data_IF_401592609353
#
_entry.id   IF_401592609353
#
_cell.length_a   1.000
_cell.length_b   1.000
_cell.length_c   1.000
_cell.angle_alpha   90.00
_cell.angle_beta   90.00
_cell.angle_gamma   90.00
#
_symmetry.space_group_name_H-M   'P 1'
#
loop_
_entity.id
_entity.type
_entity.pdbx_description
1 polymer ?
#
# COMPACT_ATOMS: atom_id res chain seq x y z
N UNK A 1 12.52 13.09 20.54
CA UNK A 1 13.09 12.13 19.66
C UNK A 1 12.93 12.39 17.84
N UNK A 2 14.14 12.64 17.59
CA UNK A 2 13.90 13.12 15.88
C UNK A 2 13.41 11.81 15.24
N UNK A 3 12.89 12.08 13.93
CA UNK A 3 11.92 10.70 13.25
C UNK A 3 12.81 10.82 12.20
N UNK A 4 13.00 9.69 11.63
CA UNK A 4 14.02 9.59 10.53
C UNK A 4 13.98 10.48 9.22
N UNK A 5 12.97 10.96 9.15
CA UNK A 5 12.44 12.14 8.27
C UNK A 5 12.18 13.60 8.27
N UNK A 6 12.73 13.44 9.29
CA UNK A 6 12.62 15.20 10.25
C UNK A 6 13.50 15.93 9.20
N UNK A 7 12.92 17.28 8.70
CA UNK A 7 13.19 18.35 8.10
C UNK A 7 13.12 17.93 6.49
N UNK A 8 12.46 16.83 6.29
CA UNK A 8 11.73 16.54 4.82
C UNK A 8 10.45 17.13 4.51
N UNK A 9 10.62 17.55 3.51
CA UNK A 9 9.18 18.30 3.44
C UNK A 9 8.51 17.92 1.69
N UNK A 10 7.30 17.15 1.81
CA UNK A 10 6.43 16.51 0.49
C UNK A 10 5.65 17.45 0.07
N UNK A 11 5.27 17.81 -0.72
CA UNK A 11 3.91 17.98 -1.85
C UNK A 11 3.26 16.99 -2.10
N UNK A 12 2.23 16.80 -1.76
CA UNK A 12 1.02 15.81 -1.85
C UNK A 12 -0.01 16.25 -3.03
N UNK A 13 0.26 15.81 -4.14
CA UNK A 13 -1.29 16.29 -5.55
C UNK A 13 -1.71 14.89 -6.18
N UNK A 14 -2.06 13.76 -4.76
CA UNK A 14 -3.01 12.45 -5.46
C UNK A 14 -4.16 12.79 -4.93
N UNK A 15 -4.87 12.08 -5.76
CA UNK A 15 -6.46 12.19 -5.59
C UNK A 15 -6.99 10.46 -4.87
N UNK A 16 -6.32 9.70 -4.98
CA UNK A 16 -6.54 8.11 -4.96
C UNK A 16 -5.57 7.43 -3.89
N UNK A 17 -6.40 6.83 -3.06
CA UNK A 17 -5.27 5.81 -2.40
C UNK A 17 -3.80 5.32 -2.28
N UNK A 18 -3.37 5.35 -3.32
CA UNK A 18 -1.98 4.71 -3.74
C UNK A 18 -1.25 5.74 -3.24
N UNK A 19 -1.13 7.07 -3.93
CA UNK A 19 -0.44 7.91 -3.79
C UNK A 19 -0.33 8.64 -2.30
N UNK A 20 -1.43 8.29 -1.58
CA UNK A 20 -1.96 9.11 -0.38
C UNK A 20 -1.29 7.63 0.73
N UNK A 21 -1.19 6.47 0.42
CA UNK A 21 -0.60 5.63 1.16
C UNK A 21 1.18 6.09 1.03
N UNK A 22 1.80 6.25 0.13
CA UNK A 22 3.00 6.36 -0.70
C UNK A 22 3.22 7.54 1.21
N UNK A 23 2.58 8.49 0.83
CA UNK A 23 3.18 9.76 1.45
C UNK A 23 2.83 9.89 2.69
N UNK A 24 2.05 8.92 3.22
CA UNK A 24 1.72 8.25 4.89
C UNK A 24 3.06 7.34 5.11
N UNK A 25 3.63 6.76 4.44
CA UNK A 25 5.01 6.00 5.17
C UNK A 25 5.96 7.25 4.98
N UNK A 26 6.04 8.09 4.69
CA UNK A 26 6.96 9.04 4.76
C UNK A 26 6.61 10.06 5.87
N UNK A 27 4.68 10.67 6.16
CA UNK A 27 4.77 11.08 6.87
C UNK A 27 4.65 10.57 8.49
N UNK A 28 4.55 9.23 8.42
CA UNK A 28 4.75 8.45 9.92
C UNK A 28 6.20 8.16 10.01
N UNK A 29 7.19 8.53 9.02
CA UNK A 29 8.81 8.36 9.86
C UNK A 29 9.07 9.80 9.94
N UNK A 30 8.23 10.83 9.77
CA UNK A 30 8.67 12.26 10.37
C UNK A 30 8.71 13.22 9.27
N UNK A 31 8.45 13.16 7.73
CA UNK A 31 8.43 14.42 7.09
C UNK A 31 6.71 14.91 6.76
N UNK A 32 7.08 16.18 6.70
CA UNK A 32 6.10 17.04 6.38
C UNK A 32 5.31 16.85 5.66
N UNK A 33 3.76 16.37 5.23
CA UNK A 33 3.49 15.88 3.97
C UNK A 33 2.31 17.21 4.14
N UNK A 34 3.00 17.85 3.23
CA UNK A 34 1.13 19.26 2.38
C UNK A 34 0.41 18.43 1.41
N UNK A 35 -0.77 18.30 1.72
CA UNK A 35 -1.79 17.64 0.84
C UNK A 35 -2.70 19.05 0.61
N UNK A 36 -1.89 18.58 -1.14
CA UNK A 36 -2.92 19.76 -2.03
C UNK A 36 -3.61 19.61 -2.59
N UNK A 37 -5.21 19.78 -2.90
CA UNK A 37 -6.31 19.59 -2.93
C UNK A 37 -7.21 20.78 -3.30
N UNK A 38 -8.17 20.74 -5.01
CA UNK A 38 -8.91 21.56 -5.38
C UNK A 38 -9.89 22.05 -4.42
N UNK A 39 -10.23 23.78 -4.01
CA UNK A 39 -11.37 23.65 -3.59
C UNK A 39 -12.23 23.22 -3.89
N UNK A 40 -13.57 22.99 -3.28
CA UNK A 40 -14.92 22.53 -2.96
C UNK A 40 -15.70 23.37 -3.59
N UNK A 41 -16.59 22.58 -4.92
CA UNK A 41 -17.17 23.22 -5.76
C UNK A 41 -18.20 24.12 -5.17
N UNK A 42 -18.55 25.61 -5.33
CA UNK A 42 -19.72 26.27 -4.74
C UNK A 42 -19.45 26.33 -3.20
N UNK A 43 -18.41 25.91 -2.36
CA UNK A 43 -18.34 26.00 -1.03
C UNK A 43 -17.25 27.00 -0.90
N UNK A 44 -17.19 27.97 -0.01
CA UNK A 44 -15.53 28.81 0.27
C UNK A 44 -14.85 27.17 1.53
N UNK A 45 -13.53 26.74 1.00
CA UNK A 45 -13.20 26.27 1.82
C UNK A 45 -12.52 26.88 3.27
N UNK A 46 -12.47 26.12 3.81
CA UNK A 46 -12.01 26.17 5.09
C UNK A 46 -12.64 27.18 5.72
N UNK A 47 -14.09 27.56 6.24
CA UNK A 47 -14.85 27.81 7.05
C UNK A 47 -14.46 27.99 8.41
N UNK A 48 -13.56 27.43 9.12
CA UNK A 48 -13.26 26.78 10.41
C UNK A 48 -14.05 26.09 11.67
N UNK A 49 -14.84 25.67 10.92
CA UNK A 49 -16.29 25.41 11.68
C UNK A 49 -15.76 23.53 11.88
N UNK A 50 -16.07 23.38 13.22
CA UNK A 50 -15.47 21.53 13.99
C UNK A 50 -16.20 21.39 12.72
N UNK A 51 -15.54 19.92 12.27
CA UNK A 51 -16.63 18.82 11.09
C UNK A 51 -17.59 18.28 12.59
N UNK A 52 -18.83 17.81 12.17
CA UNK A 52 -19.70 17.22 12.72
C UNK A 52 -19.44 15.98 13.35
N UNK A 53 -20.04 15.26 14.13
CA UNK A 53 -19.20 14.19 14.66
C UNK A 53 -19.21 12.60 13.49
N UNK A 54 -20.04 12.55 12.41
CA UNK A 54 -20.25 11.70 11.75
C UNK A 54 -18.67 11.76 10.43
N UNK A 55 -18.65 13.30 9.92
CA UNK A 55 -17.40 13.86 9.34
C UNK A 55 -16.29 13.69 10.22
N UNK A 56 -16.07 14.08 11.22
CA UNK A 56 -15.01 13.47 12.28
C UNK A 56 -14.79 12.00 12.55
N UNK A 57 -15.75 11.04 12.55
CA UNK A 57 -15.20 9.95 12.94
C UNK A 57 -14.88 9.54 11.18
N UNK A 58 -15.09 9.91 9.79
CA UNK A 58 -14.78 9.46 9.03
C UNK A 58 -13.01 9.91 8.74
N UNK A 59 -12.82 11.07 9.18
CA UNK A 59 -11.61 11.60 9.38
C UNK A 59 -10.72 11.26 10.07
N UNK A 60 -11.07 11.11 11.16
CA UNK A 60 -10.48 9.58 12.27
C UNK A 60 -10.03 8.58 11.83
N UNK A 61 -10.85 7.99 11.03
CA UNK A 61 -10.61 6.73 10.45
C UNK A 61 -9.54 6.60 9.15
N UNK A 62 -9.76 7.97 8.55
CA UNK A 62 -8.86 7.97 7.10
C UNK A 62 -6.92 7.90 7.16
N UNK A 63 -7.18 6.53 7.51
CA UNK A 63 -5.20 6.08 7.63
C UNK A 63 -4.21 6.80 7.01
N UNK A 64 -4.82 6.65 5.70
CA UNK A 64 -3.64 7.03 4.88
C UNK A 64 -3.35 9.20 4.39
N UNK A 65 -4.24 9.16 5.21
CA UNK A 65 -4.11 11.05 5.24
C UNK A 65 -3.60 11.18 6.78
N UNK A 66 -3.40 10.76 7.85
CA UNK A 66 -2.64 10.87 9.40
C UNK A 66 -1.36 11.41 8.56
N UNK A 67 -0.93 12.41 10.25
CA UNK A 67 0.25 13.11 10.35
C UNK A 67 0.38 14.28 8.98
N UNK A 68 -0.51 14.75 8.26
CA UNK A 68 -0.87 15.96 7.06
C UNK A 68 -0.88 16.89 7.28
N UNK A 69 -0.68 18.11 6.70
CA UNK A 69 -1.61 19.48 6.78
C UNK A 69 -2.45 19.09 5.27
N UNK A 70 -3.42 19.63 5.41
CA UNK A 70 -3.98 20.13 3.67
C UNK A 70 -4.16 21.94 3.80
N UNK A 71 -4.50 21.80 2.08
CA UNK A 71 -3.98 22.95 1.28
C UNK A 71 -5.20 22.65 0.52
N UNK A 72 -6.39 23.99 0.59
CA UNK A 72 -6.91 23.68 -1.19
C UNK A 72 -6.19 25.00 -1.79
N UNK A 73 -6.39 24.51 -3.09
CA UNK A 73 -5.74 25.11 -3.71
C UNK A 73 -5.50 24.61 -5.52
N UNK A 74 -6.65 25.95 -6.01
CA UNK A 74 -6.97 25.58 -7.77
C UNK A 74 -5.81 26.21 -8.73
N UNK A 75 -4.90 24.88 -9.15
CA UNK A 75 -3.84 25.01 -10.15
C UNK A 75 -4.21 24.97 -11.68
N UNK A 76 -5.71 25.69 -11.77
CA UNK A 76 -6.34 25.67 -13.49
C UNK A 76 -6.08 27.51 -13.27
N UNK A 77 -5.80 28.17 -11.93
CA UNK A 77 -5.39 29.48 -11.90
C UNK A 77 -4.57 29.61 -11.67
N UNK A 78 -3.91 30.59 -12.52
CA UNK A 78 -2.31 31.69 -12.46
C UNK A 78 -1.76 31.69 -10.91
N UNK A 79 -2.41 32.33 -10.24
CA UNK A 79 -2.29 32.71 -9.05
C UNK A 79 -2.06 31.63 -7.88
N UNK A 80 -2.98 30.47 -8.14
CA UNK A 80 -3.10 29.25 -7.29
C UNK A 80 -1.29 28.53 -8.17
N UNK A 81 -0.73 28.58 -9.02
CA UNK A 81 0.43 28.21 -9.87
C UNK A 81 1.33 28.56 -9.48
N UNK A 82 1.43 29.91 -9.23
CA UNK A 82 2.24 30.75 -8.42
C UNK A 82 2.41 30.62 -7.27
N UNK A 83 1.24 30.75 -6.01
CA UNK A 83 1.48 29.66 -4.61
C UNK A 83 2.47 28.34 -5.23
N UNK A 84 2.15 27.50 -5.53
CA UNK A 84 2.48 26.08 -5.72
C UNK A 84 4.23 26.24 -6.18
N UNK A 85 4.38 27.31 -7.31
CA UNK A 85 5.80 27.84 -7.18
C UNK A 85 6.67 28.38 -5.98
N UNK A 86 5.94 28.98 -5.50
CA UNK A 86 6.50 29.67 -3.68
C UNK A 86 6.83 27.92 -2.97
N UNK A 87 5.53 27.43 -2.92
CA UNK A 87 6.03 26.33 -2.37
C UNK A 87 7.31 25.72 -2.49
N UNK A 88 7.31 25.05 -3.86
CA UNK A 88 8.22 23.88 -4.50
C UNK A 88 9.98 25.05 -4.14
N UNK A 89 10.20 26.00 -3.86
CA UNK A 89 11.28 26.37 -3.43
C UNK A 89 11.58 26.04 -2.20
N UNK A 90 10.84 25.44 -0.90
CA UNK A 90 11.23 24.90 0.02
C UNK A 90 10.89 23.65 0.30
N UNK A 91 10.45 22.90 -0.47
CA UNK A 91 9.77 21.72 -0.38
C UNK A 91 10.67 20.83 -0.93
N UNK A 92 11.08 19.74 -0.59
CA UNK A 92 11.90 18.55 -0.86
C UNK A 92 11.44 17.46 -2.01
N UNK A 93 10.27 17.56 -2.10
CA UNK A 93 9.48 16.28 -2.58
C UNK A 93 8.54 16.62 -3.55
N UNK A 94 7.85 16.36 -4.41
CA UNK A 94 6.95 15.95 -5.37
C UNK A 94 6.34 14.57 -5.29
N UNK A 95 4.98 14.64 -5.18
CA UNK A 95 4.51 13.30 -5.41
C UNK A 95 3.09 13.80 -6.01
N UNK A 96 2.77 13.20 -7.48
CA UNK A 96 1.29 13.37 -7.77
C UNK A 96 0.88 12.42 -8.26
N UNK A 97 -0.15 11.95 -9.18
CA UNK A 97 -0.86 10.66 -9.48
C UNK A 97 -1.91 10.86 -10.51
N UNK A 98 -1.12 12.00 -11.14
CA UNK A 98 -2.40 12.33 -12.50
C UNK A 98 -2.13 11.21 -13.61
N UNK A 99 -2.65 11.47 -14.79
CA UNK A 99 -2.18 11.15 -16.08
C UNK A 99 -1.07 12.09 -16.84
N UNK A 100 0.24 11.32 -17.37
CA UNK A 100 1.10 12.28 -17.98
C UNK A 100 0.55 13.20 -18.71
N UNK A 101 1.10 14.64 -18.67
CA UNK A 101 0.74 15.79 -19.19
C UNK A 101 -0.54 16.73 -18.70
N UNK A 102 -0.92 16.09 -17.22
CA UNK A 102 -1.82 17.11 -16.62
C UNK A 102 -1.10 18.05 -15.89
N UNK A 103 0.04 17.51 -15.25
CA UNK A 103 0.30 18.93 -14.54
C UNK A 103 1.10 19.17 -15.14
N UNK A 104 1.69 19.36 -16.42
CA UNK A 104 2.21 20.54 -17.40
C UNK A 104 1.34 21.47 -17.56
N UNK A 105 -0.06 20.94 -17.89
CA UNK A 105 -1.11 22.40 -17.96
C UNK A 105 -1.55 22.73 -16.40
N UNK A 106 -1.32 22.36 -15.50
CA UNK A 106 -1.23 22.68 -14.20
C UNK A 106 -0.03 23.67 -13.60
N UNK A 107 0.78 24.18 -14.50
CA UNK A 107 2.28 24.62 -14.22
C UNK A 107 3.12 23.74 -12.88
N UNK A 108 2.84 22.47 -12.64
CA UNK A 108 3.45 22.00 -11.69
C UNK A 108 4.64 20.58 -11.80
N UNK A 109 4.47 20.52 -13.83
CA UNK A 109 5.30 19.47 -13.70
C UNK A 109 7.03 19.35 -13.40
N UNK A 110 7.30 18.18 -13.89
CA UNK A 110 9.23 17.95 -13.20
C UNK A 110 9.97 18.89 -13.79
N UNK A 111 9.57 19.40 -15.06
CA UNK A 111 10.63 20.41 -15.80
C UNK A 111 10.65 21.81 -14.84
N UNK A 112 9.52 22.37 -15.05
CA UNK A 112 8.94 23.70 -14.62
C UNK A 112 9.45 23.82 -12.70
N UNK A 113 8.75 22.58 -11.74
CA UNK A 113 9.95 22.59 -10.91
C UNK A 113 11.27 22.29 -10.63
N UNK A 114 11.86 21.88 -11.30
CA UNK A 114 12.87 21.48 -11.34
C UNK A 114 13.77 23.24 -11.60
N UNK A 115 13.49 23.79 -12.35
CA UNK A 115 14.22 25.21 -12.99
C UNK A 115 14.09 25.60 -11.83
N UNK A 116 12.64 25.61 -10.60
CA UNK A 116 12.20 26.33 -9.32
C UNK A 116 13.67 25.91 -8.39
N UNK A 117 13.31 24.94 -8.30
CA UNK A 117 14.09 24.08 -7.29
C UNK A 117 15.29 22.85 -7.75
N UNK A 118 16.44 22.81 -8.23
CA UNK A 118 17.18 21.84 -8.70
C UNK A 118 17.48 20.52 -8.39
N UNK A 119 16.90 20.87 -6.39
CA UNK A 119 16.99 19.92 -5.25
C UNK A 119 15.60 18.97 -5.51
N UNK A 120 14.79 19.31 -5.82
CA UNK A 120 13.40 18.87 -6.28
C UNK A 120 13.52 17.33 -6.94
N UNK A 121 13.04 16.79 -5.88
CA UNK A 121 12.52 15.24 -5.46
C UNK A 121 11.60 14.95 -6.51
N UNK A 122 10.89 14.90 -7.81
CA UNK A 122 9.61 14.67 -8.37
C UNK A 122 9.17 13.16 -8.69
N UNK A 123 7.80 12.98 -7.85
CA UNK A 123 7.57 11.41 -7.81
C UNK A 123 6.46 11.22 -8.88
N UNK A 124 6.45 10.70 -10.03
CA UNK A 124 5.16 10.29 -10.64
C UNK A 124 4.76 8.81 -10.71
N UNK A 125 3.64 8.90 -9.89
CA UNK A 125 2.66 7.58 -9.79
C UNK A 125 2.03 7.61 -10.98
N UNK A 126 1.61 7.07 -11.67
CA UNK A 126 0.97 6.88 -13.21
C UNK A 126 0.31 5.11 -13.05
N UNK A 127 0.21 4.66 -14.49
CA UNK A 127 -0.56 3.70 -14.62
C UNK A 127 -0.03 2.89 -15.90
N UNK A 128 0.98 3.40 -16.32
CA UNK A 128 1.76 2.76 -17.75
C UNK A 128 3.11 3.38 -17.60
N UNK A 129 3.36 4.80 -16.71
CA UNK A 129 4.67 5.04 -17.17
C UNK A 129 4.54 6.79 -17.82
N UNK A 130 5.14 7.68 -18.07
CA UNK A 130 5.45 8.87 -18.72
C UNK A 130 5.77 8.60 -19.52
N UNK A 131 5.98 7.67 -20.93
CA UNK A 131 6.03 6.98 -22.11
C UNK A 131 5.47 5.98 -22.71
N UNK A 132 5.43 5.65 -23.56
CA UNK A 132 5.22 4.38 -24.03
C UNK A 132 3.29 4.53 -24.82
N UNK A 133 2.94 2.97 -25.38
CA UNK A 133 2.02 3.60 -26.11
C UNK A 133 0.78 3.61 -25.00
N UNK A 134 1.06 2.85 -24.22
CA UNK A 134 -0.60 3.44 -23.00
C UNK A 134 -0.16 4.38 -21.76
N UNK A 135 0.77 5.51 -22.31
CA UNK A 135 0.43 6.17 -21.40
C UNK A 135 -0.73 6.90 -20.92
N UNK A 136 -1.38 7.43 -22.23
CA UNK A 136 -2.91 7.94 -22.27
C UNK A 136 -4.31 6.57 -21.69
N UNK A 137 -3.69 5.58 -21.30
CA UNK A 137 -5.07 4.88 -20.94
C UNK A 137 -5.52 5.11 -19.74
N UNK A 138 -6.49 4.97 -19.24
CA UNK A 138 -6.85 4.69 -18.06
C UNK A 138 -7.48 3.80 -17.75
N UNK A 139 -6.76 3.21 -16.40
CA UNK A 139 -6.89 2.01 -16.04
C UNK A 139 -6.85 2.36 -13.99
N UNK A 140 -7.44 1.10 -13.71
CA UNK A 140 -7.17 0.73 -12.18
C UNK A 140 -6.26 -0.37 -11.50
N UNK A 141 -6.53 -0.87 -10.44
CA UNK A 141 -5.42 -2.11 -10.45
C UNK A 141 -5.66 -3.17 -11.15
N UNK A 142 -6.80 -3.73 -10.60
CA UNK A 142 -7.39 -4.74 -11.62
C UNK A 142 -6.87 -4.72 -13.35
N UNK A 143 -6.92 -3.96 -14.11
CA UNK A 143 -6.16 -4.02 -15.36
C UNK A 143 -5.11 -3.73 -15.30
N UNK A 144 -4.18 -3.13 -14.39
CA UNK A 144 -2.38 -3.68 -14.05
C UNK A 144 -1.90 -5.00 -13.56
N UNK A 145 -3.29 -5.83 -12.98
CA UNK A 145 -2.73 -7.12 -12.28
C UNK A 145 -3.09 -7.52 -13.89
N UNK A 146 -4.14 -7.42 -14.90
CA UNK A 146 -4.44 -8.34 -15.77
C UNK A 146 -3.24 -8.04 -17.05
N UNK A 147 -2.31 -6.99 -17.32
CA UNK A 147 -1.69 -6.35 -17.91
C UNK A 147 -0.56 -7.23 -17.81
N UNK A 148 -0.22 -7.43 -16.49
CA UNK A 148 1.15 -8.16 -16.24
C UNK A 148 1.15 -9.12 -15.97
N UNK A 149 0.10 -10.00 -16.18
CA UNK A 149 -0.43 -11.64 -16.00
C UNK A 149 -0.19 -11.86 -14.40
N UNK A 150 0.10 -11.04 -13.21
CA UNK A 150 -0.34 -11.61 -12.44
C UNK A 150 -1.69 -12.05 -12.17
N UNK A 151 -2.96 -11.79 -12.68
CA UNK A 151 -4.81 -11.85 -12.76
C UNK A 151 -4.42 -13.45 -12.75
N UNK A 152 -4.04 -13.50 -13.61
CA UNK A 152 -4.11 -14.93 -14.58
C UNK A 152 -3.47 -16.11 -13.25
N UNK A 153 -2.39 -16.04 -12.42
CA UNK A 153 -1.98 -16.83 -11.89
C UNK A 153 -3.13 -16.98 -10.30
N UNK A 154 -3.68 -15.74 -9.67
CA UNK A 154 -4.56 -15.92 -8.74
C UNK A 154 -6.08 -16.35 -8.96
N UNK A 155 -6.32 -17.58 -8.31
CA UNK A 155 -7.66 -18.35 -7.91
C UNK A 155 -7.70 -19.32 -8.07
N UNK A 156 -9.14 -20.33 -8.17
CA UNK A 156 -8.81 -21.59 -8.50
C UNK A 156 -8.49 -22.11 -9.98
N UNK A 157 -8.53 -23.00 -10.20
CA UNK A 157 -8.05 -23.67 -11.37
C UNK A 157 -9.03 -23.56 -12.18
N UNK A 158 -10.22 -23.92 -11.94
CA UNK A 158 -11.31 -23.61 -12.88
C UNK A 158 -11.88 -21.87 -12.88
N UNK A 159 -12.53 -21.76 -14.00
CA UNK A 159 -13.56 -20.71 -13.80
C UNK A 159 -12.60 -19.33 -13.86
N UNK A 160 -12.77 -17.97 -13.71
CA UNK A 160 -12.38 -16.80 -13.95
C UNK A 160 -11.41 -16.58 -12.68
N UNK A 161 -10.18 -15.96 -13.22
CA UNK A 161 -9.64 -15.20 -12.35
C UNK A 161 -10.15 -14.66 -10.30
N UNK A 162 -9.83 -14.77 -9.23
CA UNK A 162 -10.00 -14.14 -8.31
C UNK A 162 -9.75 -13.11 -8.33
N UNK A 163 -9.81 -11.80 -8.10
CA UNK A 163 -9.66 -10.56 -7.38
C UNK A 163 -8.84 -10.39 -6.35
N UNK A 164 -7.84 -9.83 -6.14
CA UNK A 164 -7.30 -9.60 -4.97
C UNK A 164 -7.22 -8.67 -4.38
N UNK A 165 -8.47 -8.07 -4.07
CA UNK A 165 -8.80 -6.54 -3.39
C UNK A 165 -7.75 -5.89 -4.85
N UNK A 166 -7.33 -4.04 -3.99
CA UNK A 166 -6.12 -3.25 -4.81
C UNK A 166 -4.82 -3.14 -4.10
N UNK A 167 -4.49 -4.65 -3.40
CA UNK A 167 -3.42 -4.02 -2.66
C UNK A 167 -2.04 -4.60 -3.19
N UNK A 168 -2.27 -5.43 -4.53
CA UNK A 168 -1.11 -5.82 -5.54
C UNK A 168 -0.72 -4.49 -6.47
N UNK A 169 -1.35 -4.25 -7.16
CA UNK A 169 -0.69 -3.18 -8.52
C UNK A 169 -0.59 -1.70 -7.54
N UNK A 170 -1.67 -1.38 -6.67
CA UNK A 170 -2.11 0.01 -5.75
C UNK A 170 -1.26 -0.30 -4.66
N UNK A 171 -1.05 -0.72 -3.94
CA UNK A 171 -0.09 -0.62 -3.14
C UNK A 171 0.84 -0.94 -2.76
N UNK A 172 1.66 -2.37 -2.82
CA UNK A 172 2.14 -3.38 -2.59
C UNK A 172 3.92 -2.58 -3.87
N UNK A 173 2.63 -2.52 -5.55
CA UNK A 173 3.85 -2.33 -6.71
C UNK A 173 3.88 -1.12 -6.68
N UNK A 174 2.72 0.42 -6.75
CA UNK A 174 2.89 1.91 -6.80
C UNK A 174 3.79 2.23 -6.00
N UNK A 175 3.13 2.19 -4.38
CA UNK A 175 2.50 3.01 -3.68
C UNK A 175 4.12 2.43 -2.42
N UNK A 176 4.59 1.67 -2.55
CA UNK A 176 5.80 1.18 -1.64
C UNK A 176 6.70 1.54 -2.68
N UNK A 177 6.97 1.55 -3.90
CA UNK A 177 8.01 1.39 -4.93
C UNK A 177 8.19 3.35 -4.91
N UNK A 178 6.95 3.51 -5.26
CA UNK A 178 7.32 5.63 -4.75
C UNK A 178 7.82 5.91 -3.64
N UNK A 179 7.48 5.13 -2.61
CA UNK A 179 8.38 5.55 -1.29
C UNK A 179 9.73 5.13 -1.01
N UNK A 180 9.83 4.13 -2.20
CA UNK A 180 11.37 3.91 -2.28
C UNK A 180 12.02 4.80 -2.96
N UNK A 181 11.35 4.57 -4.34
CA UNK A 181 12.06 5.63 -5.29
C UNK A 181 12.31 6.99 -5.00
N UNK A 182 11.57 7.36 -4.10
CA UNK A 182 11.79 9.11 -3.31
C UNK A 182 12.66 8.83 -2.70
N UNK A 183 12.90 7.49 -1.27
CA UNK A 183 14.15 7.48 -0.71
C UNK A 183 15.39 7.24 -1.13
N UNK A 184 15.41 7.00 -2.52
CA UNK A 184 16.51 6.54 -3.18
C UNK A 184 17.29 7.54 -4.14
N UNK A 185 16.29 8.58 -4.12
CA UNK A 185 16.18 9.98 -4.65
C UNK A 185 16.71 11.24 -4.11
N UNK A 186 16.24 11.01 -2.61
CA UNK A 186 17.05 11.86 -1.66
C UNK A 186 18.26 11.26 -1.22
N UNK A 187 18.55 10.48 -1.13
CA UNK A 187 19.67 9.29 -0.95
C UNK A 187 20.85 10.16 -1.86
N UNK A 188 20.70 9.85 -2.77
CA UNK A 188 21.45 10.27 -4.55
C UNK A 188 21.47 11.95 -4.17
N UNK A 189 20.36 12.89 -3.89
CA UNK A 189 20.47 14.00 -3.93
C UNK A 189 21.53 14.65 -2.82
N UNK A 190 21.74 13.28 -1.86
CA UNK A 190 22.93 14.19 -0.48
C UNK A 190 24.21 14.02 -1.50
N UNK A 191 24.29 12.90 -2.62
CA UNK A 191 25.61 13.14 -3.00
C UNK A 191 25.95 14.38 -4.34
N UNK A 192 24.97 14.24 -4.64
CA UNK A 192 25.02 15.06 -6.24
C UNK A 192 24.29 16.50 -5.84
N UNK A 193 23.51 16.70 -5.00
CA UNK A 193 23.20 18.22 -4.62
C UNK A 193 21.65 18.56 -5.81
N UNK A 194 21.36 17.57 -6.72
CA UNK A 194 20.73 17.52 -7.48
C UNK A 194 19.14 16.59 -7.66
N UNK A 195 17.98 17.28 -7.38
CA UNK A 195 16.98 15.83 -7.18
C UNK A 195 16.68 15.66 -9.02
N UNK A 196 15.59 14.69 -8.89
CA UNK A 196 15.61 13.76 -10.20
C UNK A 196 14.16 13.72 -9.73
N UNK A 197 13.34 13.08 -11.02
CA UNK A 197 12.09 12.75 -11.62
C UNK A 197 11.97 10.82 -11.14
N UNK A 198 11.42 10.48 -10.52
CA UNK A 198 11.05 9.39 -10.23
C UNK A 198 9.89 8.60 -11.03
N UNK A 199 9.73 8.20 -11.91
CA UNK A 199 8.94 7.29 -12.64
C UNK A 199 8.40 6.09 -12.26
N UNK A 200 7.22 5.67 -11.57
CA UNK A 200 6.64 4.83 -11.33
C UNK A 200 5.32 4.37 -11.52
N UNK A 201 5.24 3.34 -12.61
CA UNK A 201 4.59 2.84 -13.37
C UNK A 201 3.92 1.91 -12.54
N UNK A 202 2.85 1.96 -12.27
CA UNK A 202 1.84 0.56 -11.79
C UNK A 202 2.14 -1.05 -12.43
N UNK A 203 1.88 -0.69 -13.45
CA UNK A 203 2.52 -2.15 -14.26
C UNK A 203 3.74 -2.42 -14.20
N UNK A 204 4.73 -1.55 -14.65
CA UNK A 204 6.59 -1.91 -14.61
C UNK A 204 6.31 -2.88 -12.94
N UNK A 205 6.08 -2.02 -11.61
CA UNK A 205 6.09 -2.50 -10.51
C UNK A 205 5.50 -3.84 -10.64
N UNK A 206 4.01 -3.47 -10.79
CA UNK A 206 3.41 -5.49 -10.94
C UNK A 206 4.22 -5.99 -11.35
N UNK A 207 4.87 -5.97 -12.89
CA UNK A 207 5.60 -6.84 -13.09
C UNK A 207 7.30 -7.49 -12.57
N UNK A 208 7.39 -6.00 -12.22
CA UNK A 208 8.61 -6.72 -10.68
C UNK A 208 8.40 -7.60 -9.83
N UNK A 209 7.12 -7.26 -9.29
CA UNK A 209 6.99 -8.54 -8.17
C UNK A 209 6.62 -9.63 -8.75
N UNK A 210 6.06 -9.88 -9.98
CA UNK A 210 5.46 -11.23 -10.97
C UNK A 210 7.33 -11.55 -11.04
N UNK A 211 7.85 -11.37 -11.73
CA UNK A 211 9.84 -11.82 -11.72
C UNK A 211 9.92 -12.52 -10.36
N UNK A 212 9.71 -11.98 -9.35
CA UNK A 212 9.96 -12.84 -8.26
C UNK A 212 9.75 -14.11 -7.86
N UNK A 213 8.52 -14.64 -8.76
CA UNK A 213 7.85 -15.63 -8.50
C UNK A 213 8.90 -16.75 -9.19
N UNK A 214 8.68 -17.88 -8.52
CA UNK A 214 9.20 -19.29 -9.81
C UNK A 214 8.93 -19.42 -11.19
N UNK A 215 7.59 -19.45 -10.66
CA UNK A 215 6.75 -19.64 -11.76
C UNK A 215 7.30 -18.48 -13.35
N UNK A 216 7.62 -17.78 -13.14
CA UNK A 216 8.40 -16.56 -14.50
C UNK A 216 9.50 -17.20 -14.41
N UNK A 217 10.57 -17.58 -13.73
CA UNK A 217 12.05 -18.13 -13.63
C UNK A 217 11.88 -19.19 -14.88
N UNK A 218 10.81 -20.57 -14.38
CA UNK A 218 10.31 -21.76 -15.12
C UNK A 218 9.84 -21.56 -16.32
N UNK A 219 9.48 -20.34 -16.67
CA UNK A 219 8.73 -20.25 -18.01
C UNK A 219 10.29 -19.40 -19.07
N UNK A 220 10.70 -18.38 -18.55
CA UNK A 220 12.17 -18.43 -19.28
C UNK A 220 13.51 -19.43 -19.29
N UNK A 221 13.25 -20.83 -18.44
CA UNK A 221 14.29 -21.51 -18.11
C UNK A 221 13.73 -22.83 -19.30
N UNK A 222 12.82 -23.07 -19.00
CA UNK A 222 12.62 -24.22 -20.32
C UNK A 222 11.08 -24.14 -20.64
N UNK A 223 10.67 -23.06 -20.68
CA UNK A 223 9.30 -22.89 -21.34
C UNK A 223 7.76 -23.21 -20.25
N UNK A 224 7.83 -23.76 -19.51
CA UNK A 224 7.33 -24.12 -18.45
C UNK A 224 5.98 -23.39 -18.32
N UNK A 225 4.66 -23.63 -19.10
CA UNK A 225 3.50 -22.35 -19.29
C UNK A 225 2.94 -22.56 -17.25
N UNK A 226 3.01 -21.67 -16.28
CA UNK A 226 2.64 -21.61 -15.08
C UNK A 226 0.71 -21.40 -15.53
N UNK A 227 0.38 -21.93 -13.96
CA UNK A 227 -1.03 -21.81 -13.80
C UNK A 227 -1.89 -21.78 -12.75
N UNK A 228 -2.87 -21.32 -12.84
CA UNK A 228 -3.87 -20.99 -11.31
C UNK A 228 -3.46 -22.51 -10.41
N UNK A 229 -3.39 -22.10 -9.10
CA UNK A 229 -3.51 -23.74 -8.38
C UNK A 229 -2.17 -24.77 -8.54
N UNK A 230 -1.57 -24.59 -9.99
CA UNK A 230 -0.78 -25.89 -10.45
C UNK A 230 0.88 -25.46 -9.61
N UNK A 231 1.64 -24.68 -9.39
CA UNK A 231 3.06 -24.63 -8.41
C UNK A 231 2.04 -24.57 -7.04
N UNK A 232 3.52 -24.61 -6.31
CA UNK A 232 3.35 -24.48 -5.15
C UNK A 232 2.91 -23.07 -3.92
N UNK A 233 2.98 -22.13 -4.50
CA UNK A 233 2.14 -20.82 -3.63
C UNK A 233 0.87 -20.63 -4.08
N UNK A 234 0.65 -21.39 -5.52
CA UNK A 234 -1.02 -21.59 -5.94
C UNK A 234 -1.82 -22.14 -4.98
N UNK A 235 -1.58 -22.93 -4.13
CA UNK A 235 -3.02 -23.75 -3.13
C UNK A 235 -3.05 -25.16 -3.65
N UNK A 236 -2.37 -25.17 -4.93
CA UNK A 236 -2.05 -26.66 -5.35
C UNK A 236 -2.08 -27.99 -4.57
N UNK A 237 -1.27 -27.79 -3.32
CA UNK A 237 -0.76 -28.81 -2.65
C UNK A 237 -1.24 -28.73 -1.03
N UNK A 238 -0.96 -30.14 -0.31
CA UNK A 238 -1.93 -30.03 0.88
C UNK A 238 -0.72 -29.33 1.38
N UNK A 239 0.15 -29.33 1.29
CA UNK A 239 1.47 -28.82 2.42
C UNK A 239 1.42 -26.95 2.26
N UNK A 240 0.54 -26.39 1.32
CA UNK A 240 0.55 -24.93 0.81
C UNK A 240 -0.77 -24.72 0.38
N UNK A 241 -2.15 -24.58 1.14
CA UNK A 241 -3.31 -24.46 1.32
C UNK A 241 -4.04 -24.36 2.30
N UNK A 242 -5.45 -23.29 2.30
CA UNK A 242 -6.72 -22.98 2.89
C UNK A 242 -7.51 -24.37 2.98
N UNK A 243 -8.05 -24.60 4.22
CA UNK A 243 -8.76 -25.14 4.51
C UNK A 243 -9.99 -24.89 5.58
N UNK A 244 -11.43 -25.44 5.05
CA UNK A 244 -12.26 -24.82 5.96
C UNK A 244 -12.71 -25.85 7.26
N UNK A 245 -12.66 -25.61 8.63
CA UNK A 245 -13.07 -26.39 9.77
C UNK A 245 -13.98 -26.41 10.18
N UNK A 246 -14.91 -27.32 11.13
CA UNK A 246 -16.49 -27.90 11.78
C UNK A 246 -17.03 -26.45 12.10
N UNK A 247 -16.21 -25.38 12.17
CA UNK A 247 -17.12 -24.31 12.64
C UNK A 247 -17.76 -23.24 11.55
N UNK A 248 -17.14 -23.79 10.01
CA UNK A 248 -16.91 -22.85 9.20
C UNK A 248 -16.11 -21.85 8.51
N UNK A 249 -15.15 -21.43 10.12
CA UNK A 249 -14.42 -20.61 9.19
C UNK A 249 -13.04 -21.03 8.53
N UNK A 250 -11.81 -21.10 8.26
CA UNK A 250 -11.06 -21.33 7.62
C UNK A 250 -9.45 -21.44 8.45
N UNK A 251 -8.37 -22.13 8.11
CA UNK A 251 -7.50 -22.38 8.34
C UNK A 251 -6.39 -22.49 7.44
N UNK A 252 -5.19 -22.03 7.71
CA UNK A 252 -4.01 -22.13 6.36
C UNK A 252 -3.07 -22.52 6.98
N UNK A 253 -2.30 -23.68 5.92
CA UNK A 253 -1.36 -24.47 6.45
C UNK A 253 -0.26 -24.15 5.14
N UNK A 254 1.13 -23.56 5.61
CA UNK A 254 1.78 -23.20 4.49
C UNK A 254 3.77 -24.10 5.15
N UNK A 255 3.51 -25.31 4.81
CA UNK A 255 4.96 -26.89 5.13
C UNK A 255 5.27 -26.38 3.85
N UNK A 256 5.98 -24.69 3.47
CA UNK A 256 6.90 -25.40 2.22
C UNK A 256 8.55 -26.08 2.29
N UNK A 257 8.39 -26.43 3.99
CA UNK A 257 9.68 -27.21 3.91
C UNK A 257 9.53 -28.82 4.59
N UNK A 258 10.31 -29.32 3.86
CA UNK A 258 10.01 -31.14 3.72
C UNK A 258 9.81 -31.53 5.60
N UNK A 259 10.52 -30.71 6.71
CA UNK A 259 10.30 -31.04 8.09
C UNK A 259 9.13 -30.39 8.54
N UNK A 260 8.26 -29.34 7.82
CA UNK A 260 6.85 -28.77 8.71
C UNK A 260 6.07 -29.91 8.37
N UNK A 261 6.61 -30.11 6.77
CA UNK A 261 5.22 -31.08 6.32
C UNK A 261 5.03 -32.40 7.10
N UNK A 262 6.57 -32.59 7.16
CA UNK A 262 6.94 -34.36 8.00
C UNK A 262 5.73 -33.74 9.48
N UNK A 263 5.98 -32.71 10.21
CA UNK A 263 5.17 -32.79 11.60
C UNK A 263 3.99 -32.52 11.20
N UNK A 264 2.80 -31.90 9.76
CA UNK A 264 1.72 -32.32 10.27
C UNK A 264 1.38 -33.92 9.64
N UNK A 265 2.13 -34.52 9.33
CA UNK A 265 2.18 -36.20 8.80
C UNK A 265 2.31 -36.74 10.35
N UNK A 266 2.98 -36.47 10.97
CA UNK A 266 3.29 -37.30 12.26
C UNK A 266 2.47 -36.90 13.19
N UNK A 267 1.77 -35.81 13.62
CA UNK A 267 0.71 -34.91 14.19
C UNK A 267 -0.57 -35.62 13.79
N UNK A 268 -1.20 -35.81 12.61
CA UNK A 268 -2.30 -36.69 12.17
C UNK A 268 -1.83 -37.97 12.09
N UNK A 269 -1.08 -38.87 12.63
CA UNK A 269 -0.06 -39.89 12.49
C UNK A 269 -0.84 -40.61 11.05
N UNK A 270 -0.22 -40.05 9.48
CA UNK A 270 -0.08 -39.79 8.44
C UNK A 270 1.08 -40.26 8.06
N UNK A 271 1.83 -41.23 8.52
CA UNK A 271 3.05 -40.86 7.61
C UNK A 271 3.05 -41.67 6.74
N UNK A 272 2.19 -41.68 6.00
CA UNK A 272 2.09 -42.59 4.07
C UNK A 272 1.49 -40.89 3.23
N UNK A 273 1.58 -39.63 3.86
CA UNK A 273 1.80 -38.44 3.67
C UNK A 273 2.94 -37.81 3.10
N UNK A 274 4.09 -38.09 3.60
CA UNK A 274 5.37 -37.67 3.54
C UNK A 274 6.18 -37.49 2.35
N UNK A 275 5.67 -38.47 1.51
CA UNK A 275 6.11 -38.54 -0.08
C UNK A 275 5.32 -37.73 -0.87
N UNK A 276 4.36 -36.93 -0.31
CA UNK A 276 3.37 -35.59 -1.06
C UNK A 276 3.92 -34.35 -0.31
N UNK A 277 4.87 -33.94 0.40
CA UNK A 277 5.60 -33.14 0.68
C UNK A 277 6.82 -32.34 -0.28
N UNK A 278 6.88 -31.14 -0.16
CA UNK A 278 7.62 -30.19 -1.47
C UNK A 278 9.57 -30.83 -1.08
N UNK A 279 10.03 -31.05 -2.02
CA UNK A 279 11.11 -31.22 -2.26
C UNK A 279 12.12 -30.28 -2.23
N UNK A 280 13.23 -30.48 -0.88
CA UNK A 280 13.49 -29.24 -0.57
C UNK A 280 14.27 -28.29 -1.86
N UNK A 281 13.73 -27.02 -2.10
CA UNK A 281 14.18 -26.08 -2.75
C UNK A 281 13.43 -26.28 -4.68
N UNK A 282 12.56 -27.15 -4.74
CA UNK A 282 12.01 -27.41 -5.93
C UNK A 282 10.11 -26.70 -5.86
N UNK A 283 10.92 -25.68 -5.90
CA UNK A 283 9.97 -24.62 -6.27
C UNK A 283 8.95 -24.70 -7.79
N UNK A 284 9.64 -25.87 -8.18
CA UNK A 284 8.74 -26.00 -10.06
C UNK A 284 7.75 -26.86 -9.71
N UNK A 285 7.44 -27.27 -8.84
CA UNK A 285 6.53 -28.64 -8.65
C UNK A 285 5.64 -28.52 -8.83
N UNK A 286 5.41 -29.56 -9.60
CA UNK A 286 3.26 -29.46 -10.26
C UNK A 286 2.68 -30.94 -9.36
N UNK A 287 1.31 -29.98 -8.97
CA UNK A 287 0.41 -31.09 -8.09
C UNK A 287 0.17 -32.24 -9.17
N UNK A 288 0.18 -33.63 -8.43
CA UNK A 288 -0.36 -34.79 -9.18
C UNK A 288 -1.71 -35.17 -8.77
N UNK A 289 -2.71 -36.13 -8.74
CA UNK A 289 -3.70 -36.76 -8.52
C UNK A 289 -3.20 -37.18 -7.29
N UNK A 290 -2.00 -37.53 -7.12
CA UNK A 290 -2.32 -38.20 -5.57
C UNK A 290 -2.03 -37.29 -4.57
N UNK A 291 -1.00 -35.42 -4.63
CA UNK A 291 -1.07 -34.62 -4.00
C UNK A 291 -2.92 -34.05 -3.96
N UNK A 292 -3.59 -33.79 -4.87
CA UNK A 292 -4.88 -33.94 -4.81
C UNK A 292 -6.11 -34.70 -3.70
N UNK A 293 -5.19 -36.37 -3.72
CA UNK A 293 -6.32 -36.97 -2.77
C UNK A 293 -5.57 -36.15 -1.39
N UNK A 294 -4.55 -36.36 -1.08
CA UNK A 294 -3.67 -35.78 0.32
C UNK A 294 -4.91 -34.32 0.43
N UNK A 295 -4.98 -33.47 -0.13
CA UNK A 295 -5.29 -32.55 0.19
C UNK A 295 -6.91 -33.00 0.68
N UNK A 296 -7.48 -33.51 -0.12
CA UNK A 296 -8.65 -33.73 -0.02
C UNK A 296 -9.24 -34.58 1.67
N UNK A 297 -8.31 -35.36 1.75
CA UNK A 297 -8.01 -36.20 2.82
C UNK A 297 -7.87 -35.38 3.96
N UNK A 298 -6.63 -34.51 3.71
CA UNK A 298 -6.69 -33.55 5.45
C UNK A 298 -7.93 -32.21 5.54
N UNK A 299 -8.18 -32.02 4.18
CA UNK A 299 -9.80 -31.36 4.18
C UNK A 299 -10.97 -32.27 5.14
N UNK A 300 -10.86 -33.25 4.76
CA UNK A 300 -11.95 -33.67 5.88
C UNK A 300 -11.90 -34.14 7.11
N UNK A 301 -10.45 -34.17 7.12
CA UNK A 301 -9.72 -34.29 8.95
C UNK A 301 -10.07 -33.09 9.46
N UNK A 302 -9.94 -31.84 8.89
CA UNK A 302 -9.88 -30.46 9.36
C UNK A 302 -11.46 -30.25 9.56
N UNK A 303 -12.55 -30.63 9.20
CA UNK A 303 -14.03 -30.78 9.27
C UNK A 303 -14.23 -31.34 10.58
N UNK A 304 -13.34 -31.94 11.21
CA UNK A 304 -14.01 -32.48 12.49
C UNK A 304 -13.69 -31.41 14.14
N UNK A 305 -12.56 -30.72 13.92
CA UNK A 305 -12.49 -29.40 14.91
C UNK A 305 -12.71 -28.17 14.21
N UNK A 306 -13.21 -27.16 15.37
CA UNK A 306 -13.06 -25.70 14.91
C UNK A 306 -11.42 -25.29 14.62
N UNK A 307 -11.62 -24.27 14.07
CA UNK A 307 -10.20 -23.42 13.58
C UNK A 307 -9.29 -23.48 14.98
N UNK A 308 -9.71 -23.04 16.30
CA UNK A 308 -8.94 -22.55 16.95
C UNK A 308 -8.04 -24.26 18.01
N UNK A 309 -9.07 -24.84 17.83
CA UNK A 309 -8.74 -26.31 18.25
C UNK A 309 -8.10 -26.80 17.26
N UNK A 310 -7.90 -26.71 15.80
CA UNK A 310 -6.83 -27.03 15.05
C UNK A 310 -5.76 -26.11 15.09
N UNK A 311 -5.57 -24.63 15.25
CA UNK A 311 -4.22 -23.93 15.52
C UNK A 311 -3.79 -24.30 16.50
N UNK A 312 -4.37 -24.92 18.14
CA UNK A 312 -3.81 -25.17 19.21
C UNK A 312 -3.02 -26.30 19.01
N UNK A 313 -3.51 -27.44 18.04
CA UNK A 313 -3.25 -28.60 18.04
C UNK A 313 -1.98 -28.65 17.54
N UNK A 314 -1.83 -27.48 16.19
CA UNK A 314 -0.51 -27.69 14.92
C UNK A 314 0.58 -26.83 15.56
N UNK A 315 0.00 -26.17 16.43
CA UNK A 315 1.29 -24.93 16.83
C UNK A 315 2.30 -25.37 17.46
N UNK A 316 1.63 -26.46 18.67
CA UNK A 316 2.19 -27.48 19.55
C UNK A 316 3.35 -28.60 18.63
N UNK A 317 2.48 -29.11 17.56
CA UNK A 317 3.65 -29.45 16.38
C UNK A 317 4.57 -29.02 15.63
N UNK A 318 4.85 -27.77 16.12
CA UNK A 318 5.89 -26.93 15.17
C UNK A 318 5.00 -26.76 13.63
N UNK A 319 3.96 -26.99 13.29
CA UNK A 319 3.37 -26.69 12.31
C UNK A 319 3.10 -25.36 11.75
N UNK A 320 3.86 -24.89 10.23
CA UNK A 320 2.99 -23.22 9.84
C UNK A 320 1.57 -23.20 9.40
N UNK A 321 0.97 -22.94 10.38
CA UNK A 321 -0.69 -22.62 10.52
C UNK A 321 -0.57 -21.54 10.60
N UNK A 322 -1.92 -21.10 10.15
CA UNK A 322 -2.23 -19.66 10.27
C UNK A 322 -3.94 -19.72 10.35
N UNK A 323 -4.87 -18.93 11.33
CA UNK A 323 -5.89 -18.76 11.23
C UNK A 323 -5.95 -17.39 10.14
N UNK A 324 -7.20 -18.08 9.08
CA UNK A 324 -7.81 -16.99 8.30
C UNK A 324 -9.26 -16.03 9.22
N UNK A 325 -8.27 -14.51 9.25
CA UNK A 325 -9.00 -13.70 10.15
C UNK A 325 -9.74 -12.73 9.43
N UNK A 326 -11.38 -12.77 10.26
CA UNK A 326 -11.92 -11.76 9.83
C UNK A 326 -11.56 -10.71 9.95
N UNK A 327 -11.75 -9.12 9.60
CA UNK A 327 -11.55 -8.08 9.65
C UNK A 327 -11.24 -7.13 11.60
N UNK A 328 -12.11 -8.12 12.26
CA UNK A 328 -12.00 -7.22 14.07
C UNK A 328 -11.08 -8.49 14.39
N UNK A 329 -11.10 -9.82 14.22
CA UNK A 329 -10.31 -10.74 14.66
C UNK A 329 -8.79 -10.18 14.30
N UNK A 330 -8.18 -9.38 13.41
CA UNK A 330 -6.78 -8.91 12.94
C UNK A 330 -6.30 -8.23 14.51
N UNK A 331 -7.35 -7.14 15.00
CA UNK A 331 -7.01 -6.12 15.37
C UNK A 331 -7.71 -6.86 17.24
N UNK A 332 -7.59 -7.81 17.55
CA UNK A 332 -8.10 -8.60 18.63
C UNK A 332 -6.41 -9.36 18.63
N UNK A 333 -6.08 -9.99 17.89
CA UNK A 333 -5.02 -10.83 17.79
C UNK A 333 -3.50 -9.98 18.75
N UNK A 334 -2.69 -10.81 19.46
CA UNK A 334 -2.38 -10.99 20.66
C UNK A 334 -0.65 -10.54 20.27
N UNK A 335 -0.27 -10.71 18.94
CA UNK A 335 1.16 -10.51 18.42
C UNK A 335 0.93 -8.93 17.50
N UNK A 336 -0.40 -8.95 16.66
CA UNK A 336 -0.92 -7.72 16.07
C UNK A 336 -0.80 -6.45 17.46
N UNK A 337 -1.81 -6.98 18.41
CA UNK A 337 -1.54 -5.80 19.66
C UNK A 337 -0.21 -5.36 20.03
N UNK A 338 0.95 -6.61 20.25
CA UNK A 338 2.00 -6.62 20.94
C UNK A 338 2.90 -5.87 19.61
N UNK A 339 2.58 -6.02 18.95
CA UNK A 339 3.64 -5.46 17.30
C UNK A 339 2.66 -3.99 17.35
N UNK A 340 1.75 -3.16 18.29
CA UNK A 340 1.27 -2.11 17.82
C UNK A 340 0.98 -1.94 16.67
N UNK A 341 0.21 -3.11 15.88
CA UNK A 341 -0.31 -2.57 14.62
C UNK A 341 -1.90 -2.46 14.91
N UNK A 342 -2.37 -2.57 15.81
CA UNK A 342 -3.92 -1.91 16.47
C UNK A 342 -3.53 -1.05 17.54
N UNK A 343 -3.61 0.07 16.79
CA UNK A 343 -3.73 1.40 18.15
C UNK A 343 -4.68 2.12 18.22
N UNK A 344 -5.00 2.44 19.45
CA UNK A 344 -6.47 3.00 20.27
C UNK A 344 -5.71 4.23 20.08
N UNK A 345 -6.82 5.24 19.41
CA UNK A 345 -6.22 6.52 19.65
C UNK A 345 -7.43 7.65 20.32
N UNK A 346 -7.54 8.40 21.20
CA UNK A 346 -8.77 9.08 21.30
C UNK A 346 -8.41 10.49 20.24
N UNK A 347 -9.56 10.42 19.44
CA UNK A 347 -10.25 11.44 18.92
C UNK A 347 -10.85 12.47 19.81
N UNK A 348 -11.08 13.84 19.61
CA UNK A 348 -11.60 14.78 20.47
C UNK A 348 -13.12 14.81 20.10
N UNK A 349 -13.74 14.30 18.61
CA UNK A 349 -14.89 14.43 18.45
C UNK A 349 -15.47 13.14 18.24
N UNK A 350 -14.82 12.21 17.37
CA UNK A 350 -15.31 10.75 17.45
C UNK A 350 -14.87 10.04 18.70
N UNK A 351 -14.25 10.24 19.73
CA UNK A 351 -14.00 9.34 20.46
C UNK A 351 -12.70 8.99 20.35
N UNK A 352 -12.74 7.19 21.11
CA UNK A 352 -11.38 6.28 20.30
C UNK A 352 -12.36 5.19 19.68
N UNK A 353 -11.24 5.57 18.51
CA UNK A 353 -10.34 4.82 17.53
C UNK A 353 -9.33 4.38 17.40
N UNK A 354 -9.97 2.84 16.10
CA UNK A 354 -8.38 2.23 16.38
C UNK A 354 -7.78 2.50 14.74
N UNK A 355 -6.97 2.35 15.28
CA UNK A 355 -5.99 2.83 13.41
C UNK A 355 -5.25 1.68 13.73
N UNK A 356 -4.47 1.22 12.33
CA UNK A 356 -3.28 0.10 12.07
C UNK A 356 -2.38 1.19 12.06
N UNK A 357 -1.26 0.42 12.85
CA UNK A 357 0.10 1.28 13.32
C UNK A 357 0.66 1.48 12.31
N UNK A 358 2.20 1.57 12.75
CA UNK A 358 3.40 1.88 11.68
C UNK A 358 4.33 0.39 11.47
N UNK A 359 4.28 0.67 10.45
CA UNK A 359 4.41 -1.19 9.92
C UNK A 359 5.99 -1.05 10.18
N UNK A 360 6.76 -0.24 9.60
CA UNK A 360 8.37 0.14 9.66
C UNK A 360 8.70 0.42 11.35
N UNK A 361 9.49 -0.17 11.65
CA UNK A 361 9.94 -0.66 13.35
C UNK A 361 11.26 -0.11 12.99
N UNK A 362 11.69 1.09 12.95
CA UNK A 362 13.18 1.61 13.49
C UNK A 362 13.65 1.66 14.97
N UNK A 363 14.64 1.30 15.66
CA UNK A 363 15.13 1.11 16.43
C UNK A 363 15.45 2.16 17.72
N UNK A 364 15.63 3.43 16.61
CA UNK A 364 16.78 4.83 17.04
C UNK A 364 15.68 5.53 17.08
N UNK A 365 14.84 5.74 15.54
CA UNK A 365 13.79 6.62 14.81
C UNK A 365 12.86 6.34 14.37
N UNK A 366 11.75 5.33 16.08
CA UNK A 366 10.78 4.78 15.25
C UNK A 366 9.77 5.93 14.39
N UNK A 367 9.37 5.02 13.83
CA UNK A 367 7.99 6.01 13.32
C UNK A 367 6.48 6.47 14.10
N UNK A 368 5.66 7.55 14.00
CA UNK A 368 4.72 7.62 15.11
C UNK A 368 3.30 7.89 14.43
N UNK A 369 2.05 7.80 14.80
CA UNK A 369 1.13 8.74 14.80
C UNK A 369 1.08 9.81 15.36
N UNK A 370 0.72 11.24 14.82
CA UNK A 370 1.10 12.49 15.38
C UNK A 370 -0.48 13.17 15.57
N UNK A 371 -0.76 12.95 14.16
CA UNK A 371 -2.10 13.44 14.17
C UNK A 371 -3.16 12.76 13.26
N UNK A 372 -4.41 12.90 13.71
CA UNK A 372 -5.30 12.38 12.47
C UNK A 372 -5.64 13.06 11.03
N UNK A 373 -6.32 12.64 10.09
CA UNK A 373 -6.32 13.20 9.22
C UNK A 373 -6.56 14.59 9.49
N UNK A 374 -6.40 15.69 8.47
CA UNK A 374 -7.42 16.98 8.61
C UNK A 374 -8.33 17.39 7.60
N UNK A 375 -9.53 17.75 8.25
CA UNK A 375 -10.13 18.63 7.23
C UNK A 375 -9.44 18.93 5.77
N UNK A 376 -10.32 19.37 5.33
CA UNK A 376 -9.89 19.60 3.60
C UNK A 376 -9.60 21.21 3.69
N UNK A 377 -8.62 22.29 3.69
CA UNK A 377 -7.87 23.19 3.50
C UNK A 377 -7.99 23.71 4.91
N UNK A 378 -7.81 22.85 6.01
CA UNK A 378 -7.55 23.06 7.55
C UNK A 378 -6.33 23.96 7.77
N UNK A 379 -5.66 23.98 7.16
CA UNK A 379 -3.79 24.61 7.01
C UNK A 379 -3.95 25.84 6.52
N UNK A 380 -4.52 26.05 5.17
CA UNK A 380 -4.88 26.92 4.14
C UNK A 380 -4.15 27.82 4.37
N UNK A 381 -4.72 28.91 5.45
CA UNK A 381 -4.24 30.09 6.33
C UNK A 381 -2.68 30.27 6.77
N UNK A 382 -2.59 29.14 7.65
CA UNK A 382 -1.52 28.56 8.03
C UNK A 382 -0.25 28.73 6.99
N UNK A 383 -0.87 27.61 5.95
CA UNK A 383 0.81 27.51 4.97
C UNK A 383 0.27 28.66 4.09
N UNK A 384 -0.32 29.91 3.66
CA UNK A 384 -0.01 30.24 2.75
C UNK A 384 0.31 32.00 3.53
N UNK A 385 0.02 32.31 4.90
CA UNK A 385 0.73 33.14 5.47
C UNK A 385 2.41 32.72 5.91
N UNK A 386 2.76 31.85 5.98
CA UNK A 386 4.37 31.28 6.07
C UNK A 386 4.78 31.35 4.53
N UNK A 387 4.28 31.38 3.43
CA UNK A 387 4.74 31.55 2.23
C UNK A 387 4.61 33.44 1.59
N UNK A 388 4.37 34.37 2.81
CA UNK A 388 4.34 35.27 2.80
C UNK A 388 2.92 36.32 2.76
N UNK A 389 1.96 35.60 2.44
CA UNK A 389 0.65 36.10 1.75
C UNK A 389 -0.11 36.80 3.28
N UNK A 390 -0.39 38.20 3.18
CA UNK A 390 -0.95 38.97 3.86
C UNK A 390 -2.60 38.24 4.32
N UNK A 391 -3.38 38.29 5.47
CA UNK A 391 -4.38 37.95 5.71
C UNK A 391 -5.34 38.56 4.56
N UNK A 392 -5.35 39.76 3.64
CA UNK A 392 -6.44 40.93 2.78
C UNK A 392 -6.26 39.85 1.73
N UNK A 393 -4.95 39.30 1.26
CA UNK A 393 -4.38 38.72 0.46
C UNK A 393 -5.13 37.24 0.30
N UNK A 394 -5.16 36.72 1.21
CA UNK A 394 -5.61 35.55 1.55
C UNK A 394 -7.12 35.09 1.82
N UNK A 395 -7.98 36.35 2.31
CA UNK A 395 -9.07 36.44 1.78
C UNK A 395 -9.77 37.01 0.25
N UNK A 396 -8.92 37.63 -0.58
CA UNK A 396 -9.29 37.81 -1.71
C UNK A 396 -8.92 36.82 -2.89
N UNK A 397 -8.17 35.37 -2.47
CA UNK A 397 -8.04 34.63 -3.26
C UNK A 397 -9.00 33.65 -2.70
N UNK A 398 -10.14 33.53 -2.20
CA UNK A 398 -11.09 32.83 -1.13
C UNK A 398 -11.69 33.56 -1.69
N UNK A 399 -12.21 34.73 -1.99
CA UNK A 399 -12.97 35.07 -3.19
C UNK A 399 -13.35 34.77 -4.24
N UNK A 400 -12.32 34.88 -5.02
CA UNK A 400 -11.76 34.49 -6.50
C UNK A 400 -12.04 32.42 -7.11
N UNK A 401 -11.93 32.14 -5.48
CA UNK A 401 -12.29 30.92 -5.37
C UNK A 401 -10.47 30.06 -5.70
N UNK A 402 -9.93 30.79 -5.53
CA UNK A 402 -8.38 30.13 -5.77
C UNK A 402 -7.75 29.30 -5.08
N UNK A 403 -8.09 29.53 -3.06
CA UNK A 403 -8.27 28.46 -1.89
C UNK A 403 -9.36 28.75 -1.01
#
# INVERSE_FOLDING_TARGET
>A
MALALDGIKVLELTRVGPGAFCTMMLADMGAEVLKIEPPPAGKLAGSGASPKPDEARKLATSFTNRNKKSLTLNLKDPAGQDILHALAKEYDVVVEGFRPGVMQRLGGDYETLRAINPGIVYCSLSGYGQDGPYRNFPAHDLNYLSLSGVLDLIGPPEGPPSIPLNIIADYAGASMHGALGIMFALFARQQTGQGQLVDIAYLDTTISLLAATPNVRDYFADGTMPGRAKGVFGGGFAYYSVYQTQDGKQLSIGCTEPWLWNNVCDALDRPDWKDCGMKMGDFSQHSTARHQQVKKELQDILLTKTRDEWYDFFTKADVCVGKVYDVPEVFEDPQVRHREMAVELDHPQAGKVTQAGVAIKLSDTPGSIRSFAPALGQHTDEVLSDVGLSADQIAQLREKHVV
#
